data_IF_743036563144
#
_entry.id   IF_743036563144
#
_cell.length_a   1.000
_cell.length_b   1.000
_cell.length_c   1.000
_cell.angle_alpha   90.00
_cell.angle_beta   90.00
_cell.angle_gamma   90.00
#
_symmetry.space_group_name_H-M   'P 1'
#
loop_
_entity.id
_entity.type
_entity.pdbx_description
1 polymer ?
#
# COMPACT_ATOMS: atom_id res chain seq x y z
N UNK A 1 11.31 -13.26 -38.84
CA UNK A 1 11.86 -12.58 -37.99
C UNK A 1 12.74 -12.46 -36.30
N UNK A 2 14.04 -13.01 -36.71
CA UNK A 2 14.70 -13.13 -35.43
C UNK A 2 15.15 -12.61 -34.79
N UNK A 3 14.55 -12.78 -33.16
CA UNK A 3 15.29 -11.69 -31.52
C UNK A 3 16.59 -11.76 -31.69
N UNK A 4 17.48 -10.36 -31.85
CA UNK A 4 19.16 -11.02 -31.69
C UNK A 4 18.86 -10.90 -30.19
N UNK A 5 18.54 -11.33 -28.67
CA UNK A 5 18.53 -10.63 -27.93
C UNK A 5 19.16 -12.05 -26.67
N UNK A 6 19.50 -13.27 -27.53
CA UNK A 6 20.10 -14.26 -26.68
C UNK A 6 21.63 -14.95 -26.53
N UNK A 7 22.25 -13.91 -27.59
CA UNK A 7 23.26 -14.25 -27.34
C UNK A 7 24.99 -13.29 -26.89
N UNK A 8 24.90 -12.39 -26.28
CA UNK A 8 25.22 -11.29 -25.49
C UNK A 8 25.45 -11.69 -23.73
N UNK A 9 25.10 -12.30 -23.00
CA UNK A 9 24.61 -13.11 -21.71
C UNK A 9 26.25 -13.69 -21.76
N UNK A 10 27.41 -14.05 -22.56
CA UNK A 10 28.62 -14.68 -22.22
C UNK A 10 29.98 -13.64 -22.82
N UNK A 11 29.80 -12.71 -21.59
CA UNK A 11 31.46 -12.25 -21.57
C UNK A 11 30.70 -11.01 -20.16
N UNK A 12 31.40 -11.01 -19.50
CA UNK A 12 31.93 -9.97 -18.29
C UNK A 12 31.66 -10.12 -17.04
N UNK A 13 33.17 -11.08 -16.66
CA UNK A 13 33.31 -10.64 -15.48
C UNK A 13 33.89 -8.89 -15.10
N UNK A 14 33.31 -9.10 -13.39
CA UNK A 14 33.91 -7.96 -12.73
C UNK A 14 33.97 -6.59 -13.23
N UNK A 15 32.98 -5.79 -12.45
CA UNK A 15 33.55 -5.11 -11.59
C UNK A 15 33.19 -4.84 -10.04
N UNK A 16 33.39 -5.14 -9.45
CA UNK A 16 34.09 -4.84 -7.95
C UNK A 16 34.09 -3.51 -7.94
N UNK A 17 32.33 -2.56 -7.48
CA UNK A 17 32.31 -1.74 -6.89
C UNK A 17 32.44 -1.47 -5.38
N UNK A 18 34.03 -0.78 -4.74
CA UNK A 18 34.01 -1.07 -3.61
C UNK A 18 33.10 0.03 -2.68
N UNK A 19 32.43 -0.97 -1.77
CA UNK A 19 31.47 -0.37 -0.62
C UNK A 19 32.46 0.51 0.35
N UNK A 20 32.42 1.69 0.52
CA UNK A 20 32.88 1.98 1.69
C UNK A 20 32.14 1.60 2.78
N UNK A 21 33.30 0.51 3.52
CA UNK A 21 33.06 0.73 5.06
C UNK A 21 33.32 1.63 5.74
N UNK A 22 32.30 2.16 6.56
CA UNK A 22 32.50 2.86 7.56
C UNK A 22 30.84 3.80 7.63
N UNK A 23 30.02 3.48 8.47
CA UNK A 23 29.55 3.98 9.26
C UNK A 23 28.24 2.98 10.13
N UNK A 24 29.13 2.36 11.33
CA UNK A 24 27.91 2.19 12.50
C UNK A 24 27.53 3.15 13.10
N UNK A 25 26.10 2.73 13.16
CA UNK A 25 25.28 3.62 14.13
C UNK A 25 24.42 4.99 13.74
N UNK A 26 23.65 4.96 12.07
CA UNK A 26 22.90 5.63 12.35
C UNK A 26 21.60 4.90 12.51
N UNK A 27 20.54 5.17 13.17
CA UNK A 27 19.23 4.67 13.12
C UNK A 27 18.86 5.55 12.16
N UNK A 28 18.13 5.06 10.97
CA UNK A 28 17.83 5.72 9.67
C UNK A 28 16.51 6.30 10.18
N UNK A 29 16.43 7.49 10.66
CA UNK A 29 15.34 7.99 11.59
C UNK A 29 14.13 8.42 10.06
N UNK A 30 13.18 6.95 9.90
CA UNK A 30 12.72 7.20 9.00
C UNK A 30 11.84 8.62 8.54
N UNK A 31 11.90 9.70 7.81
CA UNK A 31 11.68 10.45 7.74
C UNK A 31 9.60 10.12 7.35
N UNK A 32 8.71 10.46 8.35
CA UNK A 32 7.30 10.05 8.31
C UNK A 32 6.77 11.58 7.59
N UNK A 33 6.60 11.56 6.62
CA UNK A 33 5.65 12.99 5.59
C UNK A 33 4.50 12.97 6.61
N UNK A 34 3.77 11.69 6.84
CA UNK A 34 2.50 12.30 7.18
C UNK A 34 2.87 13.03 8.42
N UNK A 35 3.75 12.89 9.33
CA UNK A 35 3.92 13.81 10.36
C UNK A 35 4.61 15.50 10.30
N UNK A 36 4.86 15.60 8.83
CA UNK A 36 5.23 16.83 8.59
C UNK A 36 3.88 17.66 8.83
N UNK A 37 3.68 19.06 9.04
CA UNK A 37 2.64 19.84 9.69
C UNK A 37 1.81 20.21 8.54
N UNK A 38 2.63 20.57 6.69
CA UNK A 38 2.34 20.93 5.58
C UNK A 38 1.47 19.53 4.87
N UNK A 39 2.28 18.77 4.78
CA UNK A 39 1.82 17.46 4.12
C UNK A 39 0.70 17.17 5.09
N UNK A 40 0.53 16.74 5.85
CA UNK A 40 -0.86 16.29 6.94
C UNK A 40 -1.73 17.18 7.12
N UNK A 41 -1.85 19.03 6.78
CA UNK A 41 -2.51 19.78 6.59
C UNK A 41 -3.25 20.08 5.06
N UNK A 42 -2.54 19.15 4.47
CA UNK A 42 -2.94 18.88 2.56
C UNK A 42 -3.66 17.85 2.78
N UNK A 43 -2.80 16.58 3.60
CA UNK A 43 -4.28 15.62 3.43
C UNK A 43 -5.19 15.05 3.91
N UNK A 44 -5.51 16.35 4.89
CA UNK A 44 -7.01 16.23 5.61
C UNK A 44 -7.86 17.37 5.19
N UNK A 45 -7.16 17.79 3.66
CA UNK A 45 -8.29 18.70 2.78
C UNK A 45 -8.80 17.66 1.73
N UNK A 46 -7.86 16.20 1.75
CA UNK A 46 -8.54 15.53 0.55
C UNK A 46 -10.12 14.33 1.14
N UNK A 47 -11.00 14.32 0.39
CA UNK A 47 -12.38 13.69 0.30
C UNK A 47 -12.27 12.48 0.97
N UNK A 48 -11.26 11.30 0.99
CA UNK A 48 -11.34 10.29 2.05
C UNK A 48 -11.13 10.55 3.17
N UNK A 49 -9.92 11.82 3.63
CA UNK A 49 -9.62 12.23 5.14
C UNK A 49 -10.87 13.13 5.24
N UNK A 50 -11.71 13.51 4.63
CA UNK A 50 -13.19 14.21 5.04
C UNK A 50 -14.47 13.25 5.41
N UNK A 51 -14.55 12.73 4.56
CA UNK A 51 -15.85 11.67 4.48
C UNK A 51 -15.86 10.25 4.71
N UNK A 52 -14.13 9.97 4.82
CA UNK A 52 -13.71 8.36 4.85
C UNK A 52 -14.04 7.56 3.84
N UNK A 53 -14.36 6.30 4.05
CA UNK A 53 -14.42 5.29 2.86
C UNK A 53 -15.61 5.22 2.25
N UNK A 54 -16.31 6.23 2.19
CA UNK A 54 -17.54 6.41 1.03
C UNK A 54 -17.08 7.44 0.11
N UNK A 55 -16.10 7.95 0.16
CA UNK A 55 -15.30 8.90 -0.77
C UNK A 55 -13.90 8.50 -1.53
N UNK A 56 -13.77 7.02 -0.68
CA UNK A 56 -12.14 6.39 -1.58
C UNK A 56 -12.88 5.94 -2.60
N UNK A 57 -12.15 6.00 -4.07
CA UNK A 57 -12.64 5.67 -5.03
C UNK A 57 -12.89 4.05 -5.44
N UNK A 58 -11.65 3.57 -4.74
CA UNK A 58 -11.60 1.94 -4.32
C UNK A 58 -12.85 1.37 -3.76
N UNK A 59 -13.44 1.75 -3.00
CA UNK A 59 -14.17 1.28 -1.67
C UNK A 59 -15.02 0.59 -2.18
N UNK A 60 -15.93 0.65 -3.63
CA UNK A 60 -17.10 0.15 -3.90
C UNK A 60 -16.61 -1.54 -4.69
N UNK A 61 -15.51 -1.37 -4.55
CA UNK A 61 -14.60 -2.61 -4.90
C UNK A 61 -13.79 -3.80 -3.90
N UNK A 62 -13.33 -2.74 -2.96
CA UNK A 62 -12.75 -3.42 -1.70
C UNK A 62 -13.88 -3.77 -0.32
N UNK A 63 -14.75 -2.92 -0.48
CA UNK A 63 -15.57 -3.60 0.67
C UNK A 63 -16.56 -4.81 0.31
N UNK A 64 -16.57 -5.61 -0.99
CA UNK A 64 -17.49 -6.66 -1.02
C UNK A 64 -15.90 -8.04 -1.03
N UNK A 65 -15.23 -7.16 -0.97
CA UNK A 65 -13.62 -8.35 -0.65
C UNK A 65 -13.79 -8.70 1.11
N UNK A 66 -14.15 -8.14 1.69
CA UNK A 66 -14.17 -8.08 3.07
C UNK A 66 -15.01 -9.52 3.57
N UNK A 67 -14.21 -10.43 4.49
CA UNK A 67 -14.74 -11.84 4.90
C UNK A 67 -16.46 -11.02 5.75
N UNK A 68 -16.71 -12.23 6.75
CA UNK A 68 -17.94 -11.99 7.53
C UNK A 68 -16.39 -11.04 8.78
N UNK A 69 -16.95 -10.59 9.55
CA UNK A 69 -15.88 -9.83 10.60
C UNK A 69 -16.34 -9.96 12.07
N UNK A 70 -17.69 -10.69 11.99
CA UNK A 70 -18.62 -10.79 13.29
C UNK A 70 -17.72 -11.61 13.94
N UNK A 71 -17.29 -11.33 15.44
CA UNK A 71 -16.58 -12.06 16.38
C UNK A 71 -15.25 -12.05 15.83
N UNK A 72 -14.86 -11.37 14.95
CA UNK A 72 -13.43 -11.80 14.47
C UNK A 72 -11.99 -10.41 14.96
N UNK A 73 -10.88 -10.89 14.71
CA UNK A 73 -10.02 -10.48 15.15
C UNK A 73 -8.99 -9.50 14.13
N UNK A 74 -9.04 -7.85 13.81
CA UNK A 74 -8.71 -7.72 12.66
C UNK A 74 -7.19 -6.93 13.38
N UNK A 75 -5.97 -7.00 12.10
CA UNK A 75 -5.24 -5.78 12.20
C UNK A 75 -5.06 -4.93 10.99
N UNK A 76 -4.99 -3.98 11.08
CA UNK A 76 -5.28 -2.70 9.98
C UNK A 76 -3.66 -2.33 10.26
N UNK A 77 -3.19 -2.56 9.08
CA UNK A 77 -1.99 -2.23 8.41
C UNK A 77 -1.34 -0.91 8.31
N UNK A 78 -1.10 0.25 8.85
CA UNK A 78 -0.90 1.97 8.09
C UNK A 78 -2.71 2.60 7.91
N UNK A 79 -3.06 2.13 9.46
CA UNK A 79 -4.42 2.20 9.33
C UNK A 79 -5.13 3.56 9.12
N UNK A 80 -4.13 5.07 8.80
CA UNK A 80 -3.70 6.02 9.10
C UNK A 80 -5.18 6.83 9.77
N UNK A 81 -5.98 7.32 9.62
CA UNK A 81 -7.14 8.24 10.70
C UNK A 81 -8.20 6.67 11.13
N UNK A 82 -8.14 5.75 10.67
CA UNK A 82 -8.36 4.68 11.78
C UNK A 82 -9.79 3.85 10.92
N UNK A 83 -10.37 4.74 9.71
CA UNK A 83 -11.77 4.23 9.30
C UNK A 83 -11.95 2.79 8.98
N UNK A 84 -10.89 2.05 8.55
CA UNK A 84 -10.78 0.62 8.44
C UNK A 84 -11.40 -0.10 9.56
N UNK A 85 -10.39 0.55 10.46
CA UNK A 85 -10.95 -0.32 12.18
C UNK A 85 -12.25 0.10 12.43
N UNK A 86 -12.85 1.42 12.58
CA UNK A 86 -14.19 1.56 12.23
C UNK A 86 -15.27 1.26 11.60
N UNK A 87 -14.75 0.31 10.49
CA UNK A 87 -15.65 -0.29 9.73
C UNK A 87 -15.57 -1.58 10.11
N UNK A 88 -14.22 -2.31 10.66
CA UNK A 88 -14.22 -3.24 11.20
C UNK A 88 -15.45 -3.27 12.23
N UNK A 89 -15.41 -2.53 13.34
CA UNK A 89 -15.99 -2.81 14.44
C UNK A 89 -17.42 -2.30 14.42
N UNK A 90 -18.07 -2.00 13.68
CA UNK A 90 -19.12 -1.70 13.34
C UNK A 90 -19.77 -2.95 12.24
N UNK A 91 -19.07 -3.92 11.38
CA UNK A 91 -19.53 -4.99 11.01
C UNK A 91 -18.75 -6.34 12.04
N UNK A 92 -18.40 -6.16 13.50
CA UNK A 92 -19.18 -7.15 14.72
C UNK A 92 -17.59 -7.32 14.98
N UNK A 93 -16.52 -7.04 14.34
CA UNK A 93 -14.93 -7.24 14.78
C UNK A 93 -14.63 -6.97 16.41
N UNK A 94 -14.31 -7.63 17.74
CA UNK A 94 -14.37 -8.24 18.98
C UNK A 94 -12.90 -7.92 19.45
N UNK A 95 -12.35 -7.40 18.33
CA UNK A 95 -10.64 -7.14 19.25
C UNK A 95 -9.95 -6.34 17.77
N UNK A 96 -9.60 -5.26 17.50
CA UNK A 96 -9.32 -4.26 16.42
C UNK A 96 -7.79 -3.93 17.21
N UNK A 97 -6.81 -3.79 15.89
CA UNK A 97 -5.57 -3.17 16.52
C UNK A 97 -5.30 -2.29 15.01
N UNK A 98 -5.39 -1.05 14.72
CA UNK A 98 -4.58 -0.17 13.86
C UNK A 98 -3.34 0.01 14.53
N UNK A 99 -2.55 -0.30 13.31
CA UNK A 99 -1.09 0.43 13.64
C UNK A 99 -0.70 1.54 12.50
N UNK A 100 0.40 2.16 12.99
CA UNK A 100 0.62 3.39 11.84
C UNK A 100 2.00 4.04 12.51
N UNK A 101 2.73 4.72 11.86
CA UNK A 101 3.96 5.60 12.25
C UNK A 101 3.77 6.70 12.24
N UNK A 102 3.16 7.30 11.89
CA UNK A 102 2.49 8.30 11.87
C UNK A 102 1.78 8.96 13.59
N UNK A 103 2.23 9.59 14.26
CA UNK A 103 1.72 9.78 15.96
C UNK A 103 0.56 10.91 15.30
N UNK A 104 0.42 11.87 14.31
CA UNK A 104 -0.21 12.76 14.00
C UNK A 104 -1.87 11.81 13.31
N UNK A 105 -1.47 10.95 12.72
CA UNK A 105 -2.65 9.92 12.09
C UNK A 105 -3.06 8.93 12.93
N UNK A 106 -2.53 8.48 14.36
CA UNK A 106 -2.69 7.74 15.29
C UNK A 106 -3.89 8.79 16.33
N UNK A 107 -3.60 10.22 16.54
CA UNK A 107 -4.32 11.03 17.63
C UNK A 107 -5.41 11.80 16.83
N UNK A 108 -5.41 11.38 15.56
CA UNK A 108 -6.61 11.56 14.45
C UNK A 108 -7.41 10.47 14.42
N UNK A 109 -6.89 9.30 14.32
CA UNK A 109 -7.96 7.94 14.35
C UNK A 109 -8.25 7.63 15.87
N UNK A 110 -7.90 8.25 16.51
CA UNK A 110 -8.04 8.27 18.15
C UNK A 110 -9.29 8.99 18.25
N UNK A 111 -9.41 10.54 17.99
CA UNK A 111 -10.46 11.39 18.26
C UNK A 111 -11.23 11.03 17.17
N UNK A 112 -11.42 10.67 15.98
CA UNK A 112 -12.56 10.48 14.92
C UNK A 112 -13.35 9.54 14.57
N UNK A 113 -12.11 8.27 15.00
CA UNK A 113 -12.83 6.57 15.06
C UNK A 113 -12.90 6.02 16.15
N UNK A 114 -12.53 6.23 17.24
CA UNK A 114 -12.18 5.32 18.38
C UNK A 114 -13.54 4.50 18.19
N UNK A 115 -13.27 3.07 19.69
CA UNK A 115 -14.58 2.35 19.42
C UNK A 115 -14.17 1.54 20.71
N UNK A 116 -14.65 0.89 21.58
CA UNK A 116 -14.20 0.06 22.31
C UNK A 116 -13.49 -1.54 22.18
N UNK A 117 -14.02 -1.77 20.90
CA UNK A 117 -13.27 -2.84 20.50
C UNK A 117 -11.40 -2.66 19.69
N UNK A 118 -11.42 -1.12 19.58
CA UNK A 118 -10.34 -0.77 18.76
C UNK A 118 -9.58 -0.21 19.77
N UNK A 119 -7.97 -0.63 19.33
CA UNK A 119 -6.68 -0.03 20.03
C UNK A 119 -6.10 0.62 18.62
N UNK A 120 -5.61 1.70 18.75
CA UNK A 120 -4.52 2.05 17.84
C UNK A 120 -2.81 2.29 18.74
N UNK A 121 -1.72 1.90 18.07
CA UNK A 121 -0.54 2.25 18.17
C UNK A 121 0.22 2.74 16.92
N UNK A 122 0.93 3.55 17.62
CA UNK A 122 1.91 3.98 17.14
C UNK A 122 3.45 3.10 16.67
N UNK A 123 3.38 2.52 15.04
CA UNK A 123 4.20 1.60 15.16
C UNK A 123 4.40 1.44 13.74
N UNK A 124 6.26 1.20 13.38
CA UNK A 124 6.10 1.03 11.87
C UNK A 124 5.72 -0.59 11.76
N UNK A 125 5.13 -0.90 10.67
CA UNK A 125 5.20 -2.27 9.89
C UNK A 125 6.52 -2.97 10.16
N UNK A 126 7.77 -2.62 9.97
CA UNK A 126 8.54 -3.14 9.43
C UNK A 126 8.68 -3.74 11.44
N UNK A 127 8.59 -2.83 12.26
CA UNK A 127 8.81 -2.71 13.76
C UNK A 127 7.89 -3.93 14.63
N UNK A 128 6.42 -4.02 13.94
CA UNK A 128 5.64 -4.77 14.94
C UNK A 128 6.15 -6.24 15.15
N UNK A 129 5.58 -6.76 16.18
CA UNK A 129 6.45 -7.79 16.56
C UNK A 129 5.67 -9.30 15.93
N UNK A 130 4.24 -8.94 15.42
CA UNK A 130 3.77 -10.17 14.33
C UNK A 130 3.28 -11.27 15.10
N UNK A 131 2.22 -11.21 16.07
CA UNK A 131 2.16 -12.35 17.16
C UNK A 131 1.79 -13.79 16.06
N UNK A 132 2.20 -14.94 16.17
CA UNK A 132 1.63 -15.75 15.63
C UNK A 132 0.20 -16.24 16.04
N UNK A 133 -0.28 -16.48 15.00
CA UNK A 133 -1.88 -17.16 15.27
C UNK A 133 -2.69 -15.83 15.66
N UNK A 134 -2.43 -15.15 15.89
CA UNK A 134 -3.27 -13.88 16.51
C UNK A 134 -4.57 -13.31 15.78
N UNK A 135 -4.25 -12.98 14.38
CA UNK A 135 -5.34 -12.56 13.88
C UNK A 135 -6.09 -13.36 12.88
N UNK A 136 -7.67 -12.98 12.50
CA UNK A 136 -8.17 -13.64 11.67
C UNK A 136 -8.43 -12.86 10.01
N UNK A 137 -8.32 -11.85 10.51
CA UNK A 137 -7.93 -10.91 8.72
C UNK A 137 -7.22 -9.60 9.74
N UNK A 138 -6.40 -9.80 8.68
CA UNK A 138 -5.03 -8.75 8.35
C UNK A 138 -5.81 -7.64 7.11
N UNK A 139 -5.21 -6.55 7.45
CA UNK A 139 -5.87 -5.16 6.25
C UNK A 139 -4.57 -4.36 6.19
N UNK A 140 -4.39 -3.84 4.81
CA UNK A 140 -3.90 -2.71 4.54
C UNK A 140 -4.23 -2.05 3.53
N UNK A 141 -4.31 -0.62 3.75
CA UNK A 141 -5.12 0.17 2.64
C UNK A 141 -4.08 1.42 2.38
N UNK A 142 -3.21 1.71 0.95
CA UNK A 142 -2.59 2.31 0.78
C UNK A 142 -1.42 2.62 1.55
N UNK A 143 -0.60 1.39 1.92
CA UNK A 143 0.70 1.78 3.39
C UNK A 143 1.92 0.61 2.41
N UNK A 144 2.07 -0.49 1.76
CA UNK A 144 2.52 -0.82 1.44
C UNK A 144 3.42 -0.61 0.38
N UNK A 145 2.87 0.05 -0.32
CA UNK A 145 3.97 0.87 -1.26
C UNK A 145 5.09 1.53 -0.40
N UNK A 146 4.96 1.94 0.38
CA UNK A 146 6.44 2.89 1.36
C UNK A 146 7.39 1.64 2.05
N UNK A 147 6.93 0.48 1.88
CA UNK A 147 8.19 -0.56 2.62
C UNK A 147 8.68 -1.01 1.06
N UNK A 148 10.14 -1.30 2.14
CA UNK A 148 11.20 -1.69 0.96
C UNK A 148 11.29 -3.29 0.63
N UNK A 149 11.56 -3.81 1.43
CA UNK A 149 11.22 -5.47 1.63
C UNK A 149 9.63 -5.99 1.74
N UNK A 150 8.72 -5.47 0.68
CA UNK A 150 7.22 -6.21 0.95
C UNK A 150 7.53 -8.09 1.36
N UNK A 151 8.52 -8.14 0.80
CA UNK A 151 8.21 -10.01 1.19
C UNK A 151 8.45 -10.46 2.59
N UNK A 152 9.16 -9.58 3.04
CA UNK A 152 8.95 -9.99 4.48
C UNK A 152 7.77 -9.67 5.07
N UNK A 153 7.65 -8.21 5.01
CA UNK A 153 5.92 -8.08 5.45
C UNK A 153 4.90 -9.18 5.05
N UNK A 154 5.01 -9.65 4.11
CA UNK A 154 3.91 -11.22 3.37
C UNK A 154 4.20 -11.63 5.12
N UNK A 155 5.60 -12.90 4.88
CA UNK A 155 6.23 -13.87 5.52
C UNK A 155 5.40 -13.30 7.27
N UNK A 156 5.58 -11.79 7.43
CA UNK A 156 5.12 -11.58 8.54
C UNK A 156 3.70 -11.70 8.84
N UNK A 157 3.14 -11.28 7.85
CA UNK A 157 1.46 -11.10 7.85
C UNK A 157 1.06 -12.70 7.91
N UNK A 158 1.99 -13.63 7.22
CA UNK A 158 1.20 -14.81 6.92
C UNK A 158 1.51 -15.72 8.24
N UNK A 159 2.65 -15.50 9.21
CA UNK A 159 2.86 -15.50 10.52
C UNK A 159 1.52 -15.51 11.46
N UNK A 160 1.36 -13.96 11.75
CA UNK A 160 0.47 -13.52 12.44
C UNK A 160 -1.00 -13.86 12.26
N UNK A 161 -1.28 -14.25 10.92
CA UNK A 161 -2.63 -14.91 10.53
C UNK A 161 -2.71 -16.55 11.44
N UNK A 162 -4.29 -16.47 11.82
CA UNK A 162 -4.80 -17.52 12.26
C UNK A 162 -5.17 -18.68 10.71
N UNK A 163 -4.39 -19.91 11.12
CA UNK A 163 -4.68 -20.78 9.83
C UNK A 163 -6.46 -20.28 9.27
N UNK A 164 -6.64 -20.05 7.54
CA UNK A 164 -7.52 -19.61 6.86
C UNK A 164 -7.78 -18.06 6.86
N UNK A 165 -6.86 -17.28 7.78
CA UNK A 165 -6.95 -15.87 7.58
C UNK A 165 -6.58 -14.98 6.86
N UNK A 166 -7.46 -14.49 7.02
CA UNK A 166 -7.30 -13.44 5.64
C UNK A 166 -6.35 -12.26 5.42
N UNK A 167 -5.67 -11.83 4.83
CA UNK A 167 -5.24 -10.81 3.89
C UNK A 167 -5.87 -10.09 3.01
N UNK A 168 -6.45 -8.76 3.37
CA UNK A 168 -6.99 -8.39 2.54
C UNK A 168 -6.15 -6.89 2.82
N UNK A 169 -5.26 -6.62 1.14
CA UNK A 169 -4.68 -5.18 0.90
C UNK A 169 -5.33 -4.23 -0.39
N UNK A 170 -4.46 -3.22 -0.28
CA UNK A 170 -5.01 -2.27 -1.30
C UNK A 170 -3.28 -1.93 -1.78
N UNK A 171 -2.79 -1.54 -2.81
CA UNK A 171 -1.70 -0.98 -3.15
C UNK A 171 -1.43 -0.26 -4.06
N UNK A 172 -0.57 0.94 -4.19
CA UNK A 172 -0.59 1.58 -5.87
C UNK A 172 0.32 0.68 -6.32
N UNK A 173 -0.44 0.35 -8.07
CA UNK A 173 -0.10 -0.40 -8.56
C UNK A 173 0.94 -0.19 -9.42
N UNK A 174 1.83 -1.34 -9.68
CA UNK A 174 3.42 -1.29 -10.43
C UNK A 174 3.42 -0.61 -11.23
N UNK A 175 2.35 0.03 -12.61
CA UNK A 175 2.35 0.49 -13.49
C UNK A 175 1.82 2.35 -12.82
N UNK A 176 1.49 2.29 -11.76
CA UNK A 176 1.36 3.46 -11.08
C UNK A 176 2.45 4.05 -10.57
N UNK A 177 3.37 3.02 -10.07
CA UNK A 177 4.93 3.54 -9.19
C UNK A 177 6.03 3.11 -10.24
N UNK A 178 5.92 2.45 -11.11
CA UNK A 178 6.26 2.73 -12.24
C UNK A 178 6.69 4.07 -13.64
N UNK A 179 5.72 5.20 -12.96
CA UNK A 179 5.03 6.35 -14.05
C UNK A 179 6.40 7.44 -13.54
N UNK A 180 6.79 7.67 -14.81
CA UNK A 180 8.17 8.61 -14.94
C UNK A 180 7.21 9.94 -14.26
N UNK A 181 7.96 10.71 -12.81
CA UNK A 181 7.46 11.22 -11.89
C UNK A 181 6.06 11.42 -11.41
N UNK A 182 5.67 9.88 -11.55
CA UNK A 182 4.02 9.61 -10.95
C UNK A 182 2.97 10.63 -11.62
N UNK A 183 3.36 11.24 -12.77
CA UNK A 183 2.07 12.21 -13.47
C UNK A 183 1.99 12.07 -14.85
N UNK A 184 1.17 12.61 -15.30
CA UNK A 184 0.97 12.79 -16.76
C UNK A 184 1.91 13.51 -17.71
N UNK A 185 2.52 12.82 -18.90
CA UNK A 185 3.16 13.82 -19.75
C UNK A 185 1.56 14.36 -20.13
N UNK A 186 1.79 15.75 -20.47
CA UNK A 186 0.92 17.06 -21.25
C UNK A 186 1.24 17.37 -22.53
N UNK A 187 0.16 17.72 -23.06
CA UNK A 187 0.22 18.60 -24.70
C UNK A 187 0.73 20.12 -24.03
N UNK A 188 0.77 20.96 -24.91
CA UNK A 188 1.26 21.98 -24.82
C UNK A 188 0.33 23.00 -24.61
N UNK A 189 -1.61 22.64 -24.56
CA UNK A 189 -2.42 23.08 -24.21
C UNK A 189 -2.91 22.53 -23.05
N UNK A 190 -1.73 21.92 -21.72
CA UNK A 190 -2.14 21.12 -21.17
C UNK A 190 -2.98 20.11 -20.92
N UNK A 191 -3.36 19.64 -21.62
CA UNK A 191 -4.56 18.02 -21.52
C UNK A 191 -3.64 16.84 -20.88
N UNK A 192 -3.37 15.92 -20.42
CA UNK A 192 -3.29 14.75 -20.38
C UNK A 192 -3.12 13.95 -21.42
N UNK A 193 -1.88 13.74 -21.81
CA UNK A 193 -1.50 12.76 -23.33
C UNK A 193 -1.14 11.50 -22.80
N UNK A 194 -0.54 11.36 -22.33
CA UNK A 194 -0.02 9.70 -21.85
C UNK A 194 0.20 9.86 -20.68
N UNK A 195 0.76 8.33 -20.06
CA UNK A 195 1.12 7.74 -18.57
C UNK A 195 2.61 7.16 -19.21
N UNK A 196 3.49 7.84 -19.17
CA UNK A 196 4.79 7.61 -19.27
C UNK A 196 5.31 6.33 -17.89
N UNK A 197 5.81 4.73 -19.12
CA UNK A 197 6.12 3.92 -17.96
C UNK A 197 7.62 3.89 -18.10
N UNK A 198 8.66 3.84 -17.09
CA UNK A 198 9.96 3.44 -17.48
C UNK A 198 10.53 2.70 -15.96
N UNK A 199 11.40 2.30 -16.26
CA UNK A 199 12.35 1.41 -14.94
C UNK A 199 11.51 0.35 -14.35
N UNK A 200 10.55 -0.05 -15.40
CA UNK A 200 10.05 -1.25 -14.18
C UNK A 200 10.21 -2.54 -13.76
N UNK A 201 11.45 -2.90 -14.41
CA UNK A 201 11.81 -4.08 -13.46
C UNK A 201 13.44 -3.83 -13.04
N UNK A 202 13.11 -2.45 -12.53
CA UNK A 202 14.06 -1.69 -11.36
C UNK A 202 13.57 -1.07 -10.55
N UNK A 203 13.67 -2.50 -9.28
CA UNK A 203 12.66 -1.90 -8.24
C UNK A 203 13.51 -1.13 -6.89
N UNK A 204 12.73 -1.11 -5.98
CA UNK A 204 12.96 0.56 -5.13
C UNK A 204 12.48 1.51 -5.15
N UNK A 205 13.58 2.93 -4.65
CA UNK A 205 13.31 4.15 -4.38
C UNK A 205 12.34 4.58 -5.51
N UNK A 206 11.58 5.49 -5.02
CA UNK A 206 10.93 6.65 -6.60
C UNK A 206 10.79 7.81 -5.87
N UNK A 207 11.05 8.89 -5.90
CA UNK A 207 10.81 10.15 -5.43
C UNK A 207 9.59 10.39 -6.09
N UNK A 208 8.59 11.30 -5.42
CA UNK A 208 7.21 11.54 -6.10
C UNK A 208 7.36 13.07 -5.71
N UNK A 209 6.60 13.52 -5.92
CA UNK A 209 5.78 15.13 -5.76
C UNK A 209 3.90 14.52 -4.79
N UNK A 210 3.90 14.67 -4.25
CA UNK A 210 2.43 14.30 -3.33
C UNK A 210 2.17 15.23 -2.70
N UNK A 211 0.89 15.97 -2.17
CA UNK A 211 0.56 17.29 -1.57
C UNK A 211 1.41 17.86 -1.52
N UNK A 212 1.89 18.87 -2.43
CA UNK A 212 2.92 19.64 -2.14
C UNK A 212 4.26 19.19 -1.62
N UNK A 213 4.41 18.05 -1.36
CA UNK A 213 5.89 17.79 -0.62
C UNK A 213 6.53 16.01 -1.28
N UNK A 214 7.52 16.24 -1.35
CA UNK A 214 8.31 15.47 -1.79
C UNK A 214 8.62 13.97 -1.27
N UNK A 215 7.78 12.90 -1.36
CA UNK A 215 7.55 11.43 -0.87
C UNK A 215 8.09 10.59 -1.67
N UNK A 216 8.74 10.09 -0.78
CA UNK A 216 9.83 8.82 -1.04
C UNK A 216 8.93 7.69 -1.32
N UNK A 217 8.46 6.57 -2.52
CA UNK A 217 7.46 5.42 -2.65
C UNK A 217 8.38 4.40 -2.89
N UNK A 218 8.41 3.08 -2.99
CA UNK A 218 8.61 1.85 -2.80
C UNK A 218 8.33 1.21 -4.29
N UNK A 219 8.88 1.12 -5.60
CA UNK A 219 8.22 0.38 -6.55
C UNK A 219 8.24 -1.26 -6.42
N UNK A 220 7.55 -2.12 -6.71
CA UNK A 220 7.83 -3.20 -6.91
C UNK A 220 7.07 -3.94 -8.30
N UNK A 221 7.80 -4.69 -8.74
CA UNK A 221 6.76 -5.59 -9.81
C UNK A 221 5.56 -6.41 -9.39
N UNK A 222 4.51 -6.75 -10.34
CA UNK A 222 3.23 -7.43 -10.04
C UNK A 222 3.91 -8.39 -10.07
N UNK A 223 5.11 -9.14 -10.30
CA UNK A 223 5.72 -10.33 -10.06
C UNK A 223 6.55 -11.00 -8.89
N UNK A 224 6.72 -9.86 -8.04
CA UNK A 224 7.33 -9.81 -7.41
C UNK A 224 6.02 -9.18 -5.77
N UNK A 225 5.02 -8.85 -6.14
CA UNK A 225 3.81 -8.83 -5.16
C UNK A 225 3.01 -10.18 -5.52
N UNK A 226 2.98 -10.68 -6.03
CA UNK A 226 1.97 -11.95 -6.67
C UNK A 226 2.64 -13.24 -6.07
N UNK A 227 4.08 -13.49 -6.51
CA UNK A 227 4.98 -14.57 -6.45
C UNK A 227 5.11 -14.32 -4.84
N UNK A 228 5.72 -13.45 -4.09
CA UNK A 228 6.19 -12.86 -2.90
C UNK A 228 5.00 -13.27 -2.12
N UNK A 229 3.47 -13.18 -1.92
CA UNK A 229 2.62 -13.94 -1.35
C UNK A 229 2.59 -15.50 -1.85
N UNK A 230 2.10 -16.00 -3.02
CA UNK A 230 2.07 -17.42 -3.06
C UNK A 230 3.42 -18.31 -2.36
N UNK A 231 4.75 -17.52 -2.75
CA UNK A 231 5.91 -18.54 -2.20
C UNK A 231 5.58 -18.36 -0.20
N UNK A 232 5.27 -17.34 0.09
CA UNK A 232 4.85 -17.08 1.33
C UNK A 232 3.83 -18.43 1.73
N UNK A 233 3.06 -19.06 1.16
CA UNK A 233 2.16 -19.80 1.34
C UNK A 233 0.47 -19.08 1.55
N UNK A 234 0.08 -18.48 0.86
CA UNK A 234 -0.98 -18.00 0.45
C UNK A 234 -1.41 -18.19 -0.94
N UNK A 235 -2.92 -18.44 -1.07
CA UNK A 235 -3.67 -18.47 -1.77
C UNK A 235 -4.49 -17.95 -2.15
N UNK A 236 -4.31 -16.66 -3.41
CA UNK A 236 -4.47 -15.84 -4.06
C UNK A 236 -6.31 -15.92 -4.26
N UNK A 237 -7.09 -14.82 -3.94
CA UNK A 237 -8.57 -15.40 -3.99
C UNK A 237 -8.95 -14.32 -5.09
N UNK A 238 -8.93 -13.23 -5.40
CA UNK A 238 -8.70 -11.59 -5.54
C UNK A 238 -7.45 -11.15 -5.93
N UNK A 239 -7.55 -10.93 -7.22
CA UNK A 239 -6.21 -9.81 -7.82
C UNK A 239 -7.05 -8.96 -8.97
N UNK A 240 -7.66 -7.97 -8.68
CA UNK A 240 -8.41 -6.69 -9.07
C UNK A 240 -7.77 -5.02 -8.88
N UNK A 241 -7.46 -4.51 -10.51
CA UNK A 241 -7.06 -3.22 -10.38
C UNK A 241 -8.46 -2.63 -10.06
N UNK A 242 -7.94 -1.57 -9.43
CA UNK A 242 -9.33 -0.88 -9.18
C UNK A 242 -9.54 0.42 -10.12
N UNK A 243 -10.79 0.74 -10.25
CA UNK A 243 -11.11 1.33 -11.16
C UNK A 243 -12.43 2.43 -10.80
N UNK A 244 -12.49 3.96 -10.94
CA UNK A 244 -13.15 5.11 -10.52
C UNK A 244 -14.73 4.31 -10.71
N UNK A 245 -15.20 4.62 -9.12
CA UNK A 245 -16.83 4.45 -9.56
C UNK A 245 -17.14 5.31 -10.28
N UNK A 246 -18.17 4.37 -10.94
CA UNK A 246 -19.31 5.85 -12.03
C UNK A 246 -19.45 6.77 -11.16
N UNK A 247 -20.13 6.66 -10.22
CA UNK A 247 -20.91 8.24 -9.36
C UNK A 247 -19.67 9.50 -9.33
N UNK A 248 -18.78 8.83 -9.41
CA UNK A 248 -17.38 10.01 -10.00
C UNK A 248 -16.77 10.14 -10.89
N UNK A 249 -17.63 9.82 -11.74
CA UNK A 249 -17.14 10.25 -12.49
C UNK A 249 -17.20 11.73 -13.92
N UNK A 250 -17.79 12.37 -13.20
CA UNK A 250 -18.09 13.84 -13.20
C UNK A 250 -17.39 14.42 -12.68
N UNK A 251 -16.31 14.41 -11.74
CA UNK A 251 -15.19 14.76 -11.44
C UNK A 251 -13.90 15.11 -12.06
N UNK A 252 -13.86 16.01 -12.20
CA UNK A 252 -12.74 16.82 -13.42
C UNK A 252 -11.12 15.64 -13.25
N UNK A 253 -11.16 15.32 -14.32
CA UNK A 253 -9.67 14.17 -14.15
C UNK A 253 -10.05 12.68 -13.97
N UNK A 254 -11.69 12.30 -13.56
CA UNK A 254 -11.73 11.33 -13.02
C UNK A 254 -11.64 10.50 -14.32
N UNK A 255 -12.19 10.70 -15.66
CA UNK A 255 -12.36 9.41 -17.18
C UNK A 255 -10.44 9.16 -17.40
N UNK A 256 -9.81 10.52 -16.62
CA UNK A 256 -8.26 9.70 -16.84
C UNK A 256 -7.67 8.78 -16.33
N UNK A 257 -8.41 8.41 -15.15
CA UNK A 257 -8.38 7.25 -14.14
C UNK A 257 -8.53 6.00 -14.96
N UNK A 258 -9.46 5.49 -15.58
CA UNK A 258 -9.35 4.80 -16.37
C UNK A 258 -8.43 4.48 -17.16
N UNK A 259 -7.16 4.91 -17.84
CA UNK A 259 -6.33 4.90 -19.00
C UNK A 259 -5.28 4.34 -18.05
N UNK A 260 -5.38 4.19 -16.75
CA UNK A 260 -3.97 3.22 -16.15
C UNK A 260 -4.28 2.65 -14.92
N UNK A 261 -4.51 1.88 -14.22
CA UNK A 261 -4.76 1.21 -13.20
C UNK A 261 -3.77 2.28 -12.09
N UNK A 262 -4.39 2.47 -11.26
CA UNK A 262 -3.68 3.36 -10.07
C UNK A 262 -3.45 2.30 -9.07
N UNK A 263 -4.27 1.46 -8.66
CA UNK A 263 -4.62 0.72 -7.27
C UNK A 263 -5.07 -0.93 -7.36
N UNK A 264 -3.76 -1.69 -6.37
CA UNK A 264 -4.50 -2.99 -6.98
C UNK A 264 -4.77 -3.35 -5.71
N UNK A 265 -6.23 -4.05 -5.60
CA UNK A 265 -6.78 -5.13 -4.84
C UNK A 265 -6.46 -6.48 -4.47
N UNK A 266 -6.04 -6.86 -3.60
CA UNK A 266 -5.14 -8.37 -3.12
C UNK A 266 -6.40 -9.18 -2.20
N UNK A 267 -6.38 -10.46 -2.36
CA UNK A 267 -7.64 -10.63 -1.10
C UNK A 267 -6.74 -12.31 -1.22
N UNK A 268 -5.94 -12.76 -0.21
CA UNK A 268 -5.46 -13.95 0.08
C UNK A 268 -5.63 -14.62 1.23
N UNK A 269 -5.59 -16.11 1.61
CA UNK A 269 -5.44 -16.62 2.55
C UNK A 269 -4.73 -17.43 2.77
N UNK A 270 -4.18 -17.48 4.29
CA UNK A 270 -2.89 -17.99 4.91
C UNK A 270 -3.79 -20.08 4.17
N UNK A 271 -2.72 -20.27 4.34
CA UNK A 271 -2.60 -22.07 3.93
C UNK A 271 -2.09 -22.77 4.93
N UNK A 272 -2.47 -22.56 5.78
CA UNK A 272 -1.33 -22.96 7.04
C UNK A 272 -2.07 -24.81 7.62
#
# INVERSE_FOLDING_TARGET
>A
MQFPFIEQMKLGSRLEAAVPKDKIGDVKVMNNEYDNEKFFEEYAKMSRSKEGLKAAGEWHQLKPLFPSLEGKSVLDLGCGYGWHCKFAEEQGATKILGIDLSKKMIEEAQKRNSGNQIEYRISGLEEYDYPENEWDCVISNLALHYIEDIVEIFQKVYRTLKPGGIFLFNIEHPVFTAGVGQDWIYTDDGKPQYWAIDNYFITGERNTHFLGCDVVKQHHTLTQIIMGLLNNGFELKVVEEAEPPKEMMDIPGMEDELRRPMMLLVKAIAKK
#
